data_IF_596759985017
#
_entry.id   IF_596759985017
#
_cell.length_a   1.000
_cell.length_b   1.000
_cell.length_c   1.000
_cell.angle_alpha   90.00
_cell.angle_beta   90.00
_cell.angle_gamma   90.00
#
_symmetry.space_group_name_H-M   'P 1'
#
loop_
_entity.id
_entity.type
_entity.pdbx_description
1 polymer ?
#
# COMPACT_ATOMS: atom_id res chain seq x y z
N UNK A 1 23.55 -12.34 2.58
CA UNK A 1 23.79 -13.57 3.83
C UNK A 1 22.62 -13.97 4.51
N UNK A 2 21.50 -12.51 4.49
CA UNK A 2 20.37 -12.47 4.64
C UNK A 2 19.16 -13.44 4.11
N UNK A 3 19.39 -13.46 2.67
CA UNK A 3 18.65 -14.31 1.82
C UNK A 3 18.47 -15.75 2.16
N UNK A 4 19.95 -16.20 2.65
CA UNK A 4 19.84 -17.38 3.15
C UNK A 4 19.02 -17.85 4.29
N UNK A 5 19.27 -17.33 5.49
CA UNK A 5 18.57 -17.15 6.75
C UNK A 5 17.06 -17.45 6.76
N UNK A 6 16.63 -16.74 5.63
CA UNK A 6 14.84 -16.76 5.10
C UNK A 6 14.56 -17.72 4.59
N UNK A 7 15.66 -18.35 3.63
CA UNK A 7 15.27 -19.75 3.17
C UNK A 7 15.35 -20.88 3.81
N UNK A 8 16.32 -21.21 4.86
CA UNK A 8 16.27 -21.97 5.87
C UNK A 8 15.06 -21.94 6.72
N UNK A 9 15.14 -21.07 6.99
CA UNK A 9 13.42 -20.99 8.37
C UNK A 9 12.54 -21.06 7.34
N UNK A 10 12.09 -21.09 5.79
CA UNK A 10 11.31 -21.31 5.53
C UNK A 10 11.13 -22.71 4.69
N UNK A 11 12.20 -23.66 5.72
CA UNK A 11 12.87 -25.18 5.21
C UNK A 11 12.99 -25.34 3.63
N UNK A 12 13.62 -24.15 2.85
CA UNK A 12 14.13 -23.83 1.50
C UNK A 12 15.54 -24.61 2.07
N UNK A 13 16.42 -24.78 1.00
CA UNK A 13 17.80 -24.83 1.27
C UNK A 13 18.75 -23.62 0.82
N UNK A 14 20.13 -23.63 1.55
CA UNK A 14 20.77 -22.42 0.93
C UNK A 14 20.85 -21.95 -0.19
N UNK A 15 20.94 -21.14 -0.67
CA UNK A 15 21.35 -21.06 -2.68
C UNK A 15 19.86 -21.38 -3.49
N UNK A 16 18.97 -22.09 -2.72
CA UNK A 16 17.83 -22.28 -3.65
C UNK A 16 17.17 -21.24 -4.24
N UNK A 17 16.49 -21.02 -5.55
CA UNK A 17 15.58 -20.34 -6.37
C UNK A 17 14.30 -20.35 -6.33
N UNK A 18 13.37 -20.63 -4.72
CA UNK A 18 11.91 -21.22 -4.72
C UNK A 18 11.26 -20.21 -5.25
N UNK A 19 10.31 -20.66 -5.85
CA UNK A 19 8.94 -19.74 -6.77
C UNK A 19 8.05 -19.33 -6.12
N UNK A 20 7.93 -18.31 -6.05
CA UNK A 20 6.91 -17.23 -5.33
C UNK A 20 5.13 -17.91 -4.73
N UNK A 21 5.18 -19.44 -5.94
CA UNK A 21 4.05 -20.17 -5.20
C UNK A 21 4.47 -20.96 -4.04
N UNK A 22 5.73 -21.76 -4.63
CA UNK A 22 6.30 -22.41 -3.30
C UNK A 22 6.83 -21.76 -2.03
N UNK A 23 7.22 -20.33 -2.25
CA UNK A 23 7.16 -19.53 -0.96
C UNK A 23 6.28 -18.86 -0.60
N UNK A 24 4.94 -19.22 -0.70
CA UNK A 24 4.00 -18.56 -0.45
C UNK A 24 2.88 -19.78 0.48
N UNK A 25 3.56 -21.17 -0.29
CA UNK A 25 2.77 -22.34 0.26
C UNK A 25 3.58 -23.01 1.67
N UNK A 26 4.95 -22.56 1.51
CA UNK A 26 5.68 -22.75 2.85
C UNK A 26 5.42 -21.93 3.94
N UNK A 27 5.27 -20.24 3.43
CA UNK A 27 4.67 -19.28 4.23
C UNK A 27 3.35 -20.05 5.13
N UNK A 28 2.80 -20.17 4.37
CA UNK A 28 1.04 -20.71 4.73
C UNK A 28 1.19 -21.72 6.21
N UNK A 29 2.33 -23.06 5.82
CA UNK A 29 2.63 -24.04 6.37
C UNK A 29 3.03 -23.18 7.77
N UNK A 30 4.01 -22.65 7.46
CA UNK A 30 4.53 -21.91 8.98
C UNK A 30 3.74 -21.17 9.26
N UNK A 31 2.66 -20.27 9.43
CA UNK A 31 1.98 -19.17 9.78
C UNK A 31 0.54 -19.96 10.26
N UNK A 32 0.38 -21.49 10.40
CA UNK A 32 -0.31 -22.42 10.82
C UNK A 32 0.19 -22.86 11.39
N UNK A 33 1.62 -23.53 11.46
CA UNK A 33 2.13 -23.99 12.92
C UNK A 33 2.24 -23.09 14.01
N UNK A 34 2.53 -21.73 13.42
CA UNK A 34 3.12 -20.56 14.75
C UNK A 34 1.75 -19.64 14.88
N UNK A 35 0.48 -20.44 14.79
CA UNK A 35 -1.04 -19.33 15.33
C UNK A 35 -0.77 -19.40 16.42
N UNK A 36 -0.99 -18.09 16.82
CA UNK A 36 -1.28 -17.42 18.47
C UNK A 36 -2.77 -18.43 19.23
N UNK A 37 -3.56 -18.78 18.34
CA UNK A 37 -4.86 -19.55 18.63
C UNK A 37 -4.53 -20.59 19.27
N UNK A 38 -3.51 -21.64 18.54
CA UNK A 38 -3.34 -22.61 18.74
C UNK A 38 -2.37 -23.16 19.97
N UNK A 39 -1.56 -22.03 20.67
CA UNK A 39 -0.84 -22.06 21.92
C UNK A 39 -1.49 -22.04 23.06
N UNK A 40 -1.31 -22.76 24.39
CA UNK A 40 -1.80 -21.63 25.52
C UNK A 40 -1.43 -20.38 25.99
N UNK A 41 -2.34 -19.95 26.36
CA UNK A 41 -1.85 -18.30 27.24
C UNK A 41 -0.03 -18.28 27.32
N UNK A 42 0.26 -19.25 27.95
CA UNK A 42 1.87 -19.01 28.35
C UNK A 42 3.16 -18.92 27.34
N UNK A 43 2.92 -19.60 25.92
CA UNK A 43 3.24 -19.97 24.66
C UNK A 43 3.34 -19.11 23.93
N UNK A 44 1.79 -17.91 23.86
CA UNK A 44 1.72 -16.81 23.37
C UNK A 44 2.32 -15.94 22.63
N UNK A 45 3.43 -15.52 23.75
CA UNK A 45 4.14 -14.39 23.43
C UNK A 45 5.36 -15.00 22.61
N UNK A 46 5.59 -15.98 22.71
CA UNK A 46 6.71 -17.24 22.16
C UNK A 46 6.50 -17.26 20.65
N UNK A 47 5.29 -17.63 20.08
CA UNK A 47 4.28 -17.51 18.61
C UNK A 47 3.90 -16.71 17.82
N UNK A 48 3.99 -15.59 18.98
CA UNK A 48 3.57 -14.29 18.28
C UNK A 48 4.88 -13.60 17.43
N UNK A 49 6.19 -13.74 18.46
CA UNK A 49 7.45 -13.30 18.23
C UNK A 49 8.05 -14.04 16.79
N UNK A 50 8.07 -15.39 16.71
CA UNK A 50 8.51 -16.03 15.44
C UNK A 50 7.66 -15.88 14.45
N UNK A 51 6.12 -15.35 14.84
CA UNK A 51 5.43 -14.98 13.57
C UNK A 51 5.42 -13.63 13.13
N UNK A 52 5.92 -12.66 14.00
CA UNK A 52 6.30 -11.63 13.34
C UNK A 52 8.13 -11.94 12.39
N UNK A 53 8.93 -12.35 13.27
CA UNK A 53 9.86 -13.11 12.72
C UNK A 53 9.97 -13.43 11.04
N UNK A 54 9.03 -14.22 10.74
CA UNK A 54 8.47 -14.81 9.48
C UNK A 54 8.16 -13.96 8.38
N UNK A 55 7.19 -12.32 9.16
CA UNK A 55 6.40 -11.83 8.27
C UNK A 55 7.44 -10.78 7.45
N UNK A 56 8.43 -10.73 8.81
CA UNK A 56 9.66 -9.38 8.29
C UNK A 56 10.20 -10.20 7.48
N UNK A 57 10.59 -11.48 7.68
CA UNK A 57 11.55 -12.11 5.93
C UNK A 57 10.67 -12.36 4.69
N UNK A 58 9.37 -12.35 4.82
CA UNK A 58 9.28 -12.93 3.57
C UNK A 58 8.73 -11.21 2.40
N UNK A 59 8.41 -10.07 3.48
CA UNK A 59 9.10 -9.15 3.27
C UNK A 59 10.04 -8.65 2.04
N UNK A 60 11.31 -9.02 3.09
CA UNK A 60 12.69 -8.98 2.50
C UNK A 60 12.80 -9.81 1.80
N UNK A 61 12.24 -11.35 1.55
CA UNK A 61 12.38 -12.39 0.48
C UNK A 61 11.25 -11.74 -0.90
N UNK A 62 10.68 -11.25 -0.69
CA UNK A 62 9.44 -10.65 -1.62
C UNK A 62 10.36 -9.84 -2.40
N UNK A 63 10.76 -8.68 -1.52
CA UNK A 63 11.65 -7.12 -2.15
C UNK A 63 12.96 -8.04 -3.30
N UNK A 64 13.49 -9.15 -2.46
CA UNK A 64 14.75 -9.42 -3.40
C UNK A 64 14.02 -10.21 -4.74
N UNK A 65 12.84 -10.76 -4.87
CA UNK A 65 12.68 -11.88 -5.70
C UNK A 65 11.66 -10.82 -6.72
N UNK A 66 11.33 -9.62 -6.33
CA UNK A 66 10.67 -8.35 -7.08
C UNK A 66 12.28 -7.83 -7.60
N UNK A 67 13.33 -7.74 -7.12
CA UNK A 67 14.14 -6.84 -7.31
C UNK A 67 14.91 -8.25 -8.87
N UNK A 68 15.09 -9.20 -8.54
CA UNK A 68 15.37 -10.02 -9.71
C UNK A 68 14.56 -10.23 -10.08
N UNK A 69 13.42 -10.35 -10.39
CA UNK A 69 12.50 -10.56 -11.91
C UNK A 69 12.52 -9.14 -12.55
N UNK A 70 12.50 -7.95 -12.02
CA UNK A 70 12.71 -6.81 -12.74
C UNK A 70 14.05 -6.67 -13.24
N UNK A 71 15.24 -7.14 -12.56
CA UNK A 71 16.04 -7.41 -13.32
C UNK A 71 16.69 -8.36 -14.30
N UNK A 72 16.02 -9.32 -14.26
CA UNK A 72 15.82 -10.21 -15.40
C UNK A 72 14.75 -10.13 -16.35
N UNK A 73 13.96 -9.13 -16.25
CA UNK A 73 13.01 -8.74 -17.46
C UNK A 73 13.70 -7.44 -18.34
N UNK A 74 14.39 -6.75 -17.76
CA UNK A 74 15.40 -6.31 -18.18
C UNK A 74 15.92 -6.55 -18.53
N UNK A 75 17.06 -7.78 -18.54
CA UNK A 75 17.88 -8.26 -19.20
C UNK A 75 17.21 -9.33 -20.70
N UNK A 76 16.57 -9.88 -20.84
CA UNK A 76 16.11 -10.66 -21.35
C UNK A 76 15.08 -10.10 -22.49
N UNK A 77 14.58 -9.28 -22.21
CA UNK A 77 14.03 -8.12 -23.47
C UNK A 77 14.81 -6.98 -23.93
N UNK A 78 16.07 -7.06 -23.35
CA UNK A 78 17.07 -5.27 -23.70
C UNK A 78 17.78 -6.03 -25.34
N UNK A 79 17.19 -7.25 -26.07
CA UNK A 79 17.60 -7.15 -27.39
C UNK A 79 17.66 -6.25 -28.37
N UNK A 80 16.78 -5.04 -28.60
CA UNK A 80 16.90 -3.78 -29.15
C UNK A 80 16.91 -2.66 -28.31
N UNK A 81 17.18 -1.81 -28.65
CA UNK A 81 16.48 -0.35 -27.75
C UNK A 81 15.23 -0.08 -28.48
N UNK A 82 14.45 -0.64 -27.56
CA UNK A 82 13.38 0.02 -27.57
C UNK A 82 12.26 1.12 -26.86
N UNK A 83 12.93 2.08 -27.94
CA UNK A 83 12.15 3.84 -27.78
C UNK A 83 11.01 3.28 -26.45
N UNK A 84 11.02 3.35 -24.95
CA UNK A 84 10.46 3.42 -24.06
C UNK A 84 9.26 4.90 -24.39
N UNK A 85 8.37 3.50 -23.95
CA UNK A 85 6.91 4.05 -24.28
C UNK A 85 6.75 5.65 -23.96
N UNK A 86 6.38 6.17 -24.51
CA UNK A 86 5.48 7.70 -24.54
C UNK A 86 5.52 8.62 -23.16
N UNK A 87 5.90 9.19 -22.33
CA UNK A 87 5.38 9.78 -21.59
C UNK A 87 3.87 9.67 -20.94
N UNK A 88 4.12 9.14 -19.77
CA UNK A 88 2.35 8.63 -19.23
C UNK A 88 2.23 9.92 -18.55
N UNK A 89 0.74 10.99 -19.53
CA UNK A 89 0.36 12.00 -18.62
C UNK A 89 -0.41 11.36 -17.68
N UNK A 90 0.22 11.67 -16.14
CA UNK A 90 -0.69 11.37 -14.79
C UNK A 90 -1.65 12.22 -14.71
N UNK A 91 -1.21 13.11 -15.03
CA UNK A 91 -2.31 14.56 -15.74
C UNK A 91 -3.47 14.37 -15.98
N UNK A 92 -3.33 13.37 -17.41
CA UNK A 92 -5.04 13.32 -17.74
C UNK A 92 -5.66 12.39 -16.68
N UNK A 93 -5.10 11.26 -16.00
CA UNK A 93 -5.52 10.29 -15.05
C UNK A 93 -6.09 11.36 -13.88
N UNK A 94 -5.50 12.15 -13.39
CA UNK A 94 -6.00 12.88 -12.10
C UNK A 94 -6.99 14.48 -12.90
N UNK A 95 -7.08 14.78 -13.68
CA UNK A 95 -8.22 15.60 -14.62
C UNK A 95 -9.44 15.33 -13.87
N UNK A 96 -10.01 14.01 -13.77
CA UNK A 96 -11.59 13.87 -13.94
C UNK A 96 -11.65 13.94 -12.41
N UNK A 97 -11.05 13.51 -11.32
CA UNK A 97 -11.48 13.77 -10.25
C UNK A 97 -10.90 14.69 -9.66
N UNK A 98 -9.88 15.85 -10.43
CA UNK A 98 -10.27 17.64 -9.71
C UNK A 98 -10.99 18.03 -10.51
N UNK A 99 -12.03 17.82 -11.17
CA UNK A 99 -13.21 18.06 -11.52
C UNK A 99 -14.75 17.96 -10.68
N UNK A 100 -14.48 17.01 -10.42
CA UNK A 100 -15.36 16.75 -9.33
C UNK A 100 -14.92 17.18 -7.92
N UNK A 101 -13.67 17.25 -7.32
CA UNK A 101 -13.77 18.48 -6.50
C UNK A 101 -13.86 20.20 -6.76
N UNK A 102 -13.42 20.72 -7.17
CA UNK A 102 -13.60 21.42 -7.69
C UNK A 102 -15.21 21.91 -8.10
N UNK A 103 -15.66 21.51 -9.21
CA UNK A 103 -17.62 21.16 -8.70
C UNK A 103 -18.51 21.01 -7.52
N UNK A 104 -17.89 20.55 -6.49
CA UNK A 104 -18.63 20.05 -5.21
C UNK A 104 -18.30 21.04 -4.29
N UNK A 105 -16.97 21.36 -4.37
CA UNK A 105 -16.66 23.02 -3.48
C UNK A 105 -17.31 24.20 -4.27
N UNK A 106 -17.34 24.38 -5.64
CA UNK A 106 -18.12 25.42 -5.82
C UNK A 106 -19.33 25.70 -5.67
N UNK A 107 -19.93 24.24 -6.44
CA UNK A 107 -22.19 24.35 -5.93
C UNK A 107 -21.97 24.45 -4.11
N UNK A 108 -21.50 23.73 -3.64
CA UNK A 108 -21.90 23.95 -2.13
C UNK A 108 -21.32 25.11 -1.69
N UNK A 109 -20.41 25.70 -1.65
CA UNK A 109 -19.58 26.60 -1.36
C UNK A 109 -21.18 28.15 -2.03
N UNK A 110 -21.20 28.12 -2.87
CA UNK A 110 -22.30 29.66 -3.55
C UNK A 110 -23.63 29.25 -2.85
N UNK A 111 -24.45 28.52 -2.57
CA UNK A 111 -25.34 28.14 -2.20
C UNK A 111 -25.45 28.41 -0.59
N UNK A 112 -24.46 28.13 0.08
CA UNK A 112 -23.94 28.73 1.86
C UNK A 112 -24.32 30.52 1.77
N UNK A 113 -22.93 30.82 0.53
CA UNK A 113 -22.90 32.27 1.06
C UNK A 113 -24.06 33.10 0.42
N UNK A 114 -25.05 32.37 -0.61
CA UNK A 114 -26.34 33.24 -0.75
C UNK A 114 -27.07 33.08 0.26
N UNK A 115 -27.05 31.73 0.88
CA UNK A 115 -28.08 31.76 2.06
C UNK A 115 -28.08 32.16 3.43
N UNK A 116 -26.76 32.67 3.12
CA UNK A 116 -26.30 33.23 4.52
C UNK A 116 -26.35 35.27 3.87
N UNK A 117 -26.53 35.35 3.64
CA UNK A 117 -26.83 36.22 2.49
C UNK A 117 -27.98 36.84 2.48
N UNK A 118 -28.92 36.18 2.22
CA UNK A 118 -30.15 36.56 2.34
C UNK A 118 -30.85 36.88 3.91
N UNK A 119 -29.94 35.52 4.91
CA UNK A 119 -30.80 35.62 6.44
C UNK A 119 -30.13 37.21 6.67
N UNK A 120 -28.68 37.38 6.48
CA UNK A 120 -28.29 38.95 6.73
C UNK A 120 -29.23 39.82 6.03
N UNK A 121 -29.59 39.61 5.30
CA UNK A 121 -31.38 40.91 4.66
C UNK A 121 -32.27 40.71 5.39
N UNK A 122 -32.02 39.53 5.33
CA UNK A 122 -34.10 39.49 6.25
C UNK A 122 -34.09 39.32 7.66
N UNK A 123 -32.82 39.56 8.18
CA UNK A 123 -32.56 39.97 9.82
C UNK A 123 -31.21 40.78 9.81
N UNK A 124 -31.47 42.09 9.70
CA UNK A 124 -30.41 43.01 9.60
C UNK A 124 -30.19 43.03 11.37
N UNK A 125 -29.00 42.69 11.69
CA UNK A 125 -28.70 43.05 12.96
C UNK A 125 -28.41 44.46 13.49
N UNK A 126 -29.16 44.91 13.80
CA UNK A 126 -29.01 46.21 14.61
C UNK A 126 -28.36 46.26 16.04
N UNK A 127 -27.25 46.43 15.85
CA UNK A 127 -26.12 46.27 16.96
C UNK A 127 -25.86 47.65 17.59
N UNK A 128 -26.29 48.27 18.87
CA UNK A 128 -26.49 49.10 19.05
C UNK A 128 -25.06 49.51 19.78
N UNK A 129 -23.79 48.84 19.44
CA UNK A 129 -22.44 48.83 19.91
C UNK A 129 -21.58 49.37 18.96
N UNK A 130 -22.00 49.01 17.95
CA UNK A 130 -21.08 49.59 16.59
C UNK A 130 -21.57 50.53 16.02
N UNK A 131 -20.90 51.54 15.84
CA UNK A 131 -21.12 53.09 14.98
C UNK A 131 -21.95 53.18 14.07
#
# INVERSE_FOLDING_TARGET
MRGDEARTLLGFSPGSRPSSSQVKEAYKRMVWDTHPDLFPAHQKPQAESKFKLVNILLAEFSYEAKFWTATYERVVRRGVPVSHGGRRNHALIKLPFLLLILGTVSLGGLNVSRAYKRQKEMYPSHNPFLP
#
